data_IF_380663513066
#
_entry.id   IF_380663513066
#
_cell.length_a   1.000
_cell.length_b   1.000
_cell.length_c   1.000
_cell.angle_alpha   90.00
_cell.angle_beta   90.00
_cell.angle_gamma   90.00
#
_symmetry.space_group_name_H-M   'P 1'
#
loop_
_entity.id
_entity.type
_entity.pdbx_description
1 polymer ?
#
# COMPACT_ATOMS: atom_id res chain seq x y z
N UNK A 1 -10.98 10.17 15.13
CA UNK A 1 -11.15 9.21 15.24
C UNK A 1 -12.17 9.01 16.43
N UNK A 2 -13.09 7.96 16.32
CA UNK A 2 -14.08 7.64 17.32
C UNK A 2 -14.05 6.92 18.35
N UNK A 3 -13.67 7.36 19.47
CA UNK A 3 -13.43 5.62 20.27
C UNK A 3 -14.55 4.85 20.59
N UNK A 4 -15.58 5.35 20.90
CA UNK A 4 -16.70 4.23 21.15
C UNK A 4 -16.89 3.31 19.87
N UNK A 5 -17.06 3.68 18.46
CA UNK A 5 -17.09 3.69 17.18
C UNK A 5 -16.01 2.61 17.32
N UNK A 6 -14.80 2.99 17.38
CA UNK A 6 -13.19 1.53 17.74
C UNK A 6 -13.69 0.47 18.19
N UNK A 7 -14.45 0.41 19.87
CA UNK A 7 -14.65 -0.58 20.53
C UNK A 7 -15.69 -0.90 20.07
N UNK A 8 -16.86 -0.72 19.52
CA UNK A 8 -17.54 -1.42 18.88
C UNK A 8 -16.88 -2.20 17.71
N UNK A 9 -16.66 -1.45 17.11
CA UNK A 9 -15.93 -2.65 15.80
C UNK A 9 -14.99 -3.17 15.90
N UNK A 10 -13.96 -3.34 16.85
CA UNK A 10 -12.89 -4.50 17.33
C UNK A 10 -14.16 -5.28 18.07
N UNK A 11 -14.72 -5.07 19.06
CA UNK A 11 -15.36 -6.24 19.57
C UNK A 11 -16.59 -6.86 18.14
N UNK A 12 -16.95 -6.14 17.30
CA UNK A 12 -17.69 -7.15 16.14
C UNK A 12 -16.61 -7.98 15.46
N UNK A 13 -15.03 -7.57 15.01
CA UNK A 13 -14.17 -7.82 14.22
C UNK A 13 -13.45 -9.17 15.08
N UNK A 14 -14.03 -9.48 16.37
CA UNK A 14 -13.68 -10.51 17.63
C UNK A 14 -12.15 -10.27 17.69
N UNK A 15 -11.80 -8.82 18.03
CA UNK A 15 -10.60 -8.56 18.35
C UNK A 15 -10.71 -8.24 20.07
N UNK A 16 -10.07 -8.71 20.87
CA UNK A 16 -10.02 -8.75 22.26
C UNK A 16 -8.62 -7.96 22.73
N UNK A 17 -7.75 -8.16 22.01
CA UNK A 17 -6.43 -7.11 22.00
C UNK A 17 -6.68 -5.80 22.51
N UNK A 18 -5.88 -5.36 23.56
CA UNK A 18 -6.05 -3.52 23.76
C UNK A 18 -5.01 -3.11 22.83
N UNK A 19 -6.14 -1.72 22.58
CA UNK A 19 -5.08 -1.20 21.49
C UNK A 19 -4.05 -0.40 22.64
N UNK A 20 -2.57 -0.33 21.65
CA UNK A 20 -1.46 0.11 22.08
C UNK A 20 -1.42 1.77 21.06
N UNK A 21 -1.01 2.80 21.75
CA UNK A 21 -1.14 4.00 21.27
C UNK A 21 0.67 3.87 21.32
N UNK A 22 1.15 3.90 19.80
CA UNK A 22 2.84 4.31 19.59
C UNK A 22 3.00 5.70 19.71
N UNK A 23 4.20 5.98 20.56
CA UNK A 23 4.24 7.41 20.65
C UNK A 23 5.41 7.54 19.44
N UNK A 24 5.49 6.95 18.95
CA UNK A 24 6.55 7.34 17.36
C UNK A 24 5.76 7.47 16.29
N UNK A 25 4.64 6.88 15.99
CA UNK A 25 3.52 7.28 15.55
C UNK A 25 2.77 8.35 15.17
N UNK A 26 2.89 8.86 15.88
CA UNK A 26 1.84 10.43 16.10
C UNK A 26 2.15 11.28 14.83
N UNK A 27 1.28 11.05 13.87
CA UNK A 27 0.58 11.65 12.51
C UNK A 27 0.00 12.85 12.80
N UNK A 28 -0.03 13.58 11.74
CA UNK A 28 -0.38 14.96 11.62
C UNK A 28 -2.16 15.02 11.70
N UNK A 29 -3.30 13.74 11.90
CA UNK A 29 -3.95 14.00 12.52
C UNK A 29 -4.00 12.89 13.90
N UNK A 30 -3.33 13.12 14.62
CA UNK A 30 -3.33 12.03 16.00
C UNK A 30 -2.66 10.96 15.75
N UNK A 31 -2.68 9.96 16.82
CA UNK A 31 -2.21 9.27 17.64
C UNK A 31 -1.90 7.45 16.18
N UNK A 32 -1.64 7.33 16.17
CA UNK A 32 -2.01 5.84 14.95
C UNK A 32 -2.05 4.66 16.55
N UNK A 33 -3.20 4.58 16.69
CA UNK A 33 -3.54 2.85 17.14
C UNK A 33 -3.48 1.37 16.98
N UNK A 34 -2.71 0.64 17.61
CA UNK A 34 -2.73 -0.69 17.08
C UNK A 34 -2.62 -1.71 18.09
N UNK A 35 -2.89 -3.37 17.77
CA UNK A 35 -2.61 -4.13 18.66
C UNK A 35 -1.83 -5.25 17.57
N UNK A 36 -1.13 -6.27 18.35
CA UNK A 36 -0.76 -7.45 17.26
C UNK A 36 -2.01 -7.95 17.04
N UNK A 37 -2.14 -8.64 15.93
CA UNK A 37 -2.65 -9.39 15.09
C UNK A 37 -2.31 -10.93 14.70
N UNK A 38 -3.11 -12.26 14.94
CA UNK A 38 -2.73 -13.20 14.09
C UNK A 38 -2.52 -13.24 12.21
N UNK A 39 -1.44 -13.41 11.60
CA UNK A 39 -1.66 -14.00 10.15
C UNK A 39 -2.94 -14.41 9.90
N UNK A 40 -3.36 -15.54 10.60
CA UNK A 40 -4.74 -16.29 10.02
C UNK A 40 -6.00 -15.23 10.27
N UNK A 41 -5.77 -14.38 10.80
CA UNK A 41 -7.31 -13.35 10.94
C UNK A 41 -7.25 -11.95 10.52
N UNK A 42 -5.82 -11.55 10.26
CA UNK A 42 -5.42 -10.34 9.34
C UNK A 42 -6.24 -9.79 8.59
N UNK A 43 -6.39 -10.71 7.49
CA UNK A 43 -7.17 -10.49 6.39
C UNK A 43 -8.82 -10.30 6.96
N UNK A 44 -9.48 -10.72 7.44
CA UNK A 44 -10.69 -11.03 7.87
C UNK A 44 -11.01 -9.59 9.04
N UNK A 45 -9.81 -9.52 9.97
CA UNK A 45 -9.86 -8.66 10.43
C UNK A 45 -9.89 -6.85 10.29
N UNK A 46 -9.35 -6.68 9.21
CA UNK A 46 -9.07 -5.63 8.23
C UNK A 46 -10.12 -5.21 7.41
N UNK A 47 -10.31 -6.44 6.74
CA UNK A 47 -11.92 -6.03 5.91
C UNK A 47 -13.00 -5.65 7.02
N UNK A 48 -13.39 -6.44 8.05
CA UNK A 48 -14.43 -6.21 9.00
C UNK A 48 -14.37 -4.33 9.62
N UNK A 49 -13.06 -4.45 9.96
CA UNK A 49 -12.50 -2.89 10.01
C UNK A 49 -12.85 -1.61 8.48
N UNK A 50 -12.16 -2.26 7.90
CA UNK A 50 -12.43 -1.28 6.72
C UNK A 50 -13.88 -0.80 6.66
N UNK A 51 -14.66 -2.08 6.49
CA UNK A 51 -15.84 -1.68 6.18
C UNK A 51 -16.39 -0.62 7.06
N UNK A 52 -16.28 -0.19 8.17
CA UNK A 52 -16.77 0.50 9.38
C UNK A 52 -15.68 2.17 9.01
N UNK A 53 -14.38 2.33 8.37
CA UNK A 53 -13.84 3.14 8.59
C UNK A 53 -13.97 4.48 8.68
N UNK A 54 -15.79 4.75 8.22
CA UNK A 54 -16.24 5.95 8.43
C UNK A 54 -16.88 6.12 9.52
N UNK A 55 -17.21 5.38 10.44
CA UNK A 55 -17.44 5.28 11.47
C UNK A 55 -16.64 5.42 12.84
N UNK A 56 -15.66 4.90 12.42
CA UNK A 56 -14.32 5.01 13.39
C UNK A 56 -13.60 6.26 13.00
N UNK A 57 -13.82 6.49 11.93
CA UNK A 57 -13.18 8.07 11.46
C UNK A 57 -11.47 7.50 11.59
N UNK A 58 -11.25 6.39 11.23
CA UNK A 58 -9.67 5.56 10.84
C UNK A 58 -9.90 4.60 9.93
N UNK A 59 -8.65 4.36 9.65
CA UNK A 59 -8.68 3.55 8.43
C UNK A 59 -7.42 2.35 9.03
N UNK A 60 -8.19 0.81 8.76
CA UNK A 60 -7.30 -0.16 9.18
C UNK A 60 -6.22 -0.70 8.25
N UNK A 61 -4.83 -1.01 8.98
CA UNK A 61 -3.50 -1.59 7.82
C UNK A 61 -3.06 -2.44 8.49
N UNK A 62 -2.49 -3.36 7.87
CA UNK A 62 -1.97 -4.82 8.83
C UNK A 62 -0.02 -3.99 8.60
N UNK A 63 0.67 -3.53 9.60
CA UNK A 63 2.09 -3.46 9.31
C UNK A 63 2.65 -4.74 9.97
N UNK A 64 3.36 -4.92 9.07
CA UNK A 64 4.77 -5.96 8.94
C UNK A 64 6.15 -5.26 9.45
N UNK A 65 7.11 -6.19 10.32
CA UNK A 65 8.42 -6.14 10.33
C UNK A 65 8.55 -4.19 10.70
N UNK A 66 8.10 -4.37 12.34
CA UNK A 66 8.41 -2.82 12.70
C UNK A 66 9.28 -1.87 12.59
N UNK A 67 10.49 -2.59 13.40
CA UNK A 67 11.49 -1.89 13.56
C UNK A 67 12.03 -1.81 11.96
N UNK A 68 11.95 -2.45 10.91
CA UNK A 68 12.20 -1.50 9.74
C UNK A 68 10.83 -0.49 9.02
N UNK A 69 10.27 -0.58 9.50
CA UNK A 69 9.08 0.55 9.35
C UNK A 69 9.34 1.94 10.06
N UNK A 70 10.14 1.93 11.56
CA UNK A 70 10.72 3.15 12.24
C UNK A 70 11.84 3.51 11.40
N UNK A 71 12.64 2.70 10.72
CA UNK A 71 14.37 3.10 10.29
C UNK A 71 13.76 3.88 8.92
N UNK A 72 12.86 3.20 7.85
CA UNK A 72 12.72 3.95 6.37
C UNK A 72 11.50 5.03 6.64
N UNK A 73 11.05 4.82 7.44
CA UNK A 73 9.43 5.94 7.38
C UNK A 73 10.46 7.79 7.98
N UNK A 74 10.25 8.54 6.77
CA UNK A 74 10.26 9.60 7.83
C UNK A 74 9.28 9.93 8.76
N UNK A 75 8.98 9.67 9.57
CA UNK A 75 8.41 9.89 11.26
C UNK A 75 8.45 11.41 10.98
N UNK A 76 9.37 11.81 11.33
CA UNK A 76 9.48 13.55 11.23
C UNK A 76 8.69 14.38 10.38
N UNK A 77 8.87 13.89 9.15
CA UNK A 77 8.69 14.62 8.22
C UNK A 77 6.96 14.62 8.62
N UNK A 78 6.04 13.18 8.70
CA UNK A 78 5.11 12.92 8.50
C UNK A 78 4.16 13.72 9.77
N UNK A 79 5.12 14.06 11.11
CA UNK A 79 4.27 14.42 12.33
C UNK A 79 4.00 16.01 12.02
N UNK A 80 5.19 16.52 11.16
CA UNK A 80 5.19 18.13 11.00
C UNK A 80 4.42 18.05 10.33
N UNK A 81 3.51 17.31 9.06
CA UNK A 81 2.83 17.45 7.94
C UNK A 81 2.01 18.13 8.03
N UNK A 82 1.87 19.44 7.74
CA UNK A 82 0.35 20.70 7.72
C UNK A 82 -0.18 20.14 6.92
N UNK A 83 -1.72 19.33 6.67
CA UNK A 83 -2.47 19.25 6.13
C UNK A 83 -3.29 19.52 4.94
N UNK A 84 -3.19 21.08 5.22
CA UNK A 84 -3.13 21.85 4.37
C UNK A 84 -1.99 21.80 3.04
N UNK A 85 -0.92 21.71 3.04
CA UNK A 85 0.50 21.62 2.62
C UNK A 85 0.25 20.78 1.96
N UNK A 86 0.12 19.32 2.31
CA UNK A 86 0.04 17.60 1.86
C UNK A 86 -1.28 18.13 1.12
N UNK A 87 -2.62 18.48 1.03
CA UNK A 87 -3.40 18.83 0.16
C UNK A 87 -3.07 19.47 -1.26
N UNK A 88 -2.19 20.59 -0.55
CA UNK A 88 -1.69 21.44 -1.85
C UNK A 88 -0.47 20.65 -2.76
N UNK A 89 0.73 19.92 -1.67
CA UNK A 89 1.44 18.79 -2.95
C UNK A 89 0.52 17.67 -3.47
N UNK A 90 -1.04 17.39 -2.98
CA UNK A 90 -1.36 16.07 -3.39
C UNK A 90 -1.91 16.73 -4.96
N UNK A 91 -2.56 18.02 -4.70
CA UNK A 91 -3.10 18.63 -5.60
C UNK A 91 -2.25 18.96 -7.19
N UNK A 92 -1.22 19.29 -6.40
CA UNK A 92 0.60 19.32 -7.22
C UNK A 92 0.39 18.43 -8.60
N UNK A 93 0.64 16.77 -7.92
CA UNK A 93 0.78 15.98 -8.56
C UNK A 93 0.23 15.76 -9.72
N UNK A 94 0.39 15.88 -10.84
CA UNK A 94 -0.11 14.92 -11.96
C UNK A 94 0.45 13.71 -12.10
N UNK A 95 -0.43 12.39 -12.26
CA UNK A 95 0.06 11.06 -12.18
C UNK A 95 0.61 10.80 -13.07
N UNK A 96 -0.26 11.05 -14.61
CA UNK A 96 0.02 10.63 -15.67
C UNK A 96 1.14 10.88 -16.59
N UNK A 97 2.01 12.46 -16.17
CA UNK A 97 2.95 12.79 -16.85
C UNK A 97 4.25 12.17 -15.77
N UNK A 98 3.64 12.00 -14.34
CA UNK A 98 4.96 11.63 -13.18
C UNK A 98 4.93 10.08 -13.54
N UNK A 99 3.71 9.22 -13.98
CA UNK A 99 4.25 7.68 -14.14
C UNK A 99 5.42 7.88 -15.99
N UNK A 100 4.76 8.53 -16.88
CA UNK A 100 5.90 8.64 -18.12
C UNK A 100 6.58 9.03 -17.94
N UNK A 101 7.06 10.17 -17.28
CA UNK A 101 8.70 10.49 -17.05
C UNK A 101 9.18 9.06 -16.38
N UNK A 102 8.99 8.26 -15.04
CA UNK A 102 9.63 7.34 -14.87
C UNK A 102 9.28 6.11 -15.39
N UNK A 103 8.79 5.79 -16.43
CA UNK A 103 8.55 4.89 -17.92
C UNK A 103 10.25 5.18 -17.96
N UNK A 104 9.87 6.42 -19.04
CA UNK A 104 11.23 7.02 -19.36
C UNK A 104 12.17 6.69 -19.05
N UNK A 105 12.70 7.25 -17.99
CA UNK A 105 13.86 6.74 -16.93
C UNK A 105 14.35 5.59 -16.36
N UNK A 106 13.14 4.24 -16.63
CA UNK A 106 13.29 2.76 -16.09
C UNK A 106 13.50 2.31 -17.75
N UNK A 107 13.63 2.77 -18.60
CA UNK A 107 14.19 2.78 -19.93
C UNK A 107 13.28 1.31 -21.03
N UNK A 108 13.43 1.45 -22.07
CA UNK A 108 12.83 0.28 -22.99
C UNK A 108 13.23 -1.16 -22.72
N UNK A 109 14.23 -1.50 -21.91
CA UNK A 109 14.67 -2.69 -22.38
C UNK A 109 13.88 -3.47 -21.63
N UNK A 110 12.88 -3.49 -20.80
CA UNK A 110 11.82 -4.25 -20.27
C UNK A 110 10.42 -4.08 -20.72
N UNK A 111 10.21 -3.62 -22.11
CA UNK A 111 8.83 -3.35 -22.79
C UNK A 111 8.74 -3.82 -23.79
N UNK A 112 9.38 -4.88 -24.19
CA UNK A 112 9.50 -5.61 -25.39
C UNK A 112 10.70 -6.78 -25.38
N UNK A 113 10.41 -7.42 -24.24
CA UNK A 113 11.56 -8.64 -24.17
C UNK A 113 10.58 -9.78 -24.29
N UNK A 114 11.66 -10.67 -24.98
CA UNK A 114 10.53 -12.11 -25.20
C UNK A 114 10.18 -12.21 -23.97
N UNK A 115 8.91 -13.32 -23.38
CA UNK A 115 9.04 -13.82 -22.77
C UNK A 115 10.11 -14.26 -22.07
N UNK A 116 10.88 -14.12 -21.32
CA UNK A 116 11.77 -14.98 -20.05
C UNK A 116 11.24 -15.19 -19.37
N UNK A 117 11.44 -17.17 -18.95
CA UNK A 117 11.12 -18.10 -17.98
C UNK A 117 10.88 -17.24 -16.34
N UNK A 118 10.20 -17.23 -15.71
CA UNK A 118 10.08 -16.27 -14.46
C UNK A 118 11.15 -16.79 -13.57
N UNK A 119 12.38 -16.12 -13.30
CA UNK A 119 13.34 -16.14 -12.37
C UNK A 119 12.86 -15.77 -10.49
N UNK A 120 12.00 -15.46 -10.35
CA UNK A 120 11.81 -15.13 -9.17
C UNK A 120 9.71 -15.57 -9.24
N UNK A 121 9.61 -15.24 -7.52
CA UNK A 121 8.36 -16.13 -7.11
C UNK A 121 7.23 -14.60 -7.89
N UNK A 122 6.88 -15.85 -8.94
CA UNK A 122 5.50 -15.08 -9.38
C UNK A 122 4.46 -15.40 -8.32
N UNK A 123 4.10 -14.45 -7.48
CA UNK A 123 3.43 -14.52 -6.69
C UNK A 123 2.70 -16.11 -6.18
N UNK A 124 3.56 -16.60 -5.97
CA UNK A 124 3.37 -18.46 -5.98
C UNK A 124 2.77 -19.08 -4.90
N UNK A 125 1.60 -17.84 -3.68
CA UNK A 125 0.93 -18.10 -2.92
C UNK A 125 0.08 -17.28 -3.27
N UNK A 126 -1.29 -17.58 -3.22
CA UNK A 126 -2.63 -16.68 -3.72
C UNK A 126 -2.84 -16.16 -2.11
N UNK A 127 -1.98 -15.94 -1.45
CA UNK A 127 -1.71 -15.19 -0.06
C UNK A 127 -0.97 -13.59 -0.13
N UNK A 128 -0.81 -13.19 0.80
CA UNK A 128 -0.11 -11.68 1.03
C UNK A 128 0.78 -12.35 1.80
N UNK A 129 2.25 -11.75 1.09
CA UNK A 129 3.57 -11.45 1.40
C UNK A 129 3.53 -11.49 2.73
N UNK A 130 3.47 -9.92 2.80
CA UNK A 130 3.37 -9.71 4.42
C UNK A 130 2.92 -10.47 5.74
N UNK A 131 1.63 -11.12 5.35
CA UNK A 131 1.53 -12.42 6.25
C UNK A 131 2.00 -13.34 6.76
N UNK A 132 3.41 -13.57 5.99
CA UNK A 132 4.41 -14.09 6.47
C UNK A 132 5.68 -13.85 7.33
N UNK A 133 5.72 -12.66 7.83
CA UNK A 133 6.20 -12.02 8.51
C UNK A 133 6.30 -12.60 9.95
N UNK A 134 7.26 -12.37 11.05
CA UNK A 134 7.43 -13.04 12.16
C UNK A 134 6.57 -12.37 13.32
N UNK A 135 6.42 -10.86 13.32
CA UNK A 135 5.53 -9.58 14.00
C UNK A 135 4.50 -8.96 12.91
N UNK A 136 3.38 -9.08 13.10
CA UNK A 136 1.67 -8.66 12.41
C UNK A 136 1.46 -7.59 13.64
N UNK A 137 0.98 -6.33 13.21
CA UNK A 137 0.13 -5.15 13.62
C UNK A 137 -0.70 -5.04 13.00
N UNK A 138 -2.15 -4.69 13.44
CA UNK A 138 -2.97 -3.89 12.82
C UNK A 138 -3.16 -2.63 13.74
N UNK A 139 -2.87 -1.57 12.66
CA UNK A 139 -2.45 -0.29 12.92
C UNK A 139 -4.10 0.34 12.50
N UNK A 140 -4.71 1.20 13.14
CA UNK A 140 -6.23 2.03 12.97
C UNK A 140 -5.28 3.83 12.32
N UNK A 141 -5.19 4.16 11.50
CA UNK A 141 -4.61 5.58 10.93
C UNK A 141 -6.15 6.41 11.41
N UNK A 142 -5.45 8.12 11.31
CA UNK A 142 -6.38 8.74 11.46
C UNK A 142 -6.77 9.23 10.02
N UNK A 143 -7.36 8.56 8.87
CA UNK A 143 -7.95 8.74 8.32
C UNK A 143 -9.41 7.97 7.97
N UNK A 144 -10.27 8.29 7.04
CA UNK A 144 -11.45 7.15 5.98
C UNK A 144 -10.77 6.66 5.26
N UNK A 145 -9.38 7.09 4.73
CA UNK A 145 -8.91 7.01 2.65
C UNK A 145 -7.85 6.25 2.85
N UNK A 146 -7.70 5.15 2.45
CA UNK A 146 -6.83 4.19 2.33
C UNK A 146 -5.30 4.59 1.66
N UNK A 147 -5.32 5.85 0.76
CA UNK A 147 -4.80 6.47 -0.06
C UNK A 147 -3.71 7.06 0.46
N UNK A 148 -4.51 7.65 2.03
CA UNK A 148 -3.95 8.62 3.08
C UNK A 148 -2.61 8.28 3.84
N UNK A 149 -2.57 6.72 3.73
CA UNK A 149 -2.21 5.97 4.64
C UNK A 149 -0.75 6.22 4.56
N UNK A 150 -0.02 5.87 3.38
CA UNK A 150 2.08 6.20 3.50
C UNK A 150 2.04 7.99 3.27
N UNK A 151 0.82 8.89 3.63
CA UNK A 151 1.72 9.86 3.37
C UNK A 151 1.24 10.54 5.20
N UNK A 152 0.21 10.02 6.06
CA UNK A 152 0.41 9.73 7.25
C UNK A 152 1.12 8.94 7.91
N UNK A 153 1.87 8.02 7.52
CA UNK A 153 3.10 7.53 7.91
C UNK A 153 4.45 7.97 7.61
N UNK A 154 4.36 8.60 6.43
CA UNK A 154 5.89 8.49 6.22
C UNK A 154 6.26 7.83 5.14
N UNK A 155 5.83 6.97 4.18
CA UNK A 155 6.57 5.86 3.85
C UNK A 155 6.52 6.33 2.49
N UNK A 156 7.65 6.17 2.00
CA UNK A 156 8.51 6.61 0.77
C UNK A 156 9.85 7.55 0.95
N UNK A 157 10.32 7.95 -0.35
CA UNK A 157 11.55 8.97 -0.68
C UNK A 157 13.11 7.44 -0.52
N UNK A 158 12.96 5.98 -0.50
CA UNK A 158 14.19 5.16 -0.76
C UNK A 158 14.00 4.17 -1.23
N UNK A 159 15.61 4.36 -2.16
CA UNK A 159 16.20 2.67 -2.95
C UNK A 159 14.60 3.27 -4.10
N UNK A 160 14.96 4.35 -4.74
CA UNK A 160 13.51 4.80 -5.80
C UNK A 160 12.13 4.74 -5.33
N UNK A 161 11.66 4.44 -4.16
CA UNK A 161 10.34 4.38 -3.92
C UNK A 161 9.55 6.19 -4.14
N UNK A 162 8.35 6.16 -4.62
CA UNK A 162 8.22 7.12 -4.34
C UNK A 162 7.84 8.21 -3.36
N UNK A 163 7.68 9.60 -3.54
CA UNK A 163 7.51 10.14 -2.14
C UNK A 163 6.01 9.50 -1.55
N UNK A 164 5.85 9.59 -0.33
CA UNK A 164 4.46 9.84 0.44
C UNK A 164 3.02 10.86 -0.50
N UNK A 165 3.81 11.82 -0.52
CA UNK A 165 2.74 12.19 -1.40
C UNK A 165 1.80 11.72 -2.58
N UNK A 166 3.49 11.09 -3.67
CA UNK A 166 3.31 10.42 -4.29
C UNK A 166 2.51 9.26 -4.55
N UNK A 167 2.89 8.62 -3.91
CA UNK A 167 1.94 7.06 -3.09
C UNK A 167 0.29 7.72 -2.82
N UNK A 168 -0.09 8.42 -2.29
CA UNK A 168 -0.84 9.20 -2.00
C UNK A 168 -1.96 9.44 -3.52
N UNK A 169 -1.30 9.96 -4.37
CA UNK A 169 -1.53 10.31 -5.73
C UNK A 169 -1.96 9.07 -6.15
N UNK A 170 -0.96 8.21 -6.52
CA UNK A 170 -0.89 6.85 -7.22
C UNK A 170 -2.13 6.08 -6.62
N UNK A 171 -2.21 5.80 -5.46
CA UNK A 171 -3.15 4.88 -4.74
C UNK A 171 -4.56 5.56 -5.19
N UNK A 172 -4.93 6.33 -4.63
CA UNK A 172 -5.95 7.28 -5.13
C UNK A 172 -6.70 6.89 -6.24
N UNK A 173 -5.55 7.32 -7.27
CA UNK A 173 -6.29 6.86 -8.65
C UNK A 173 -6.40 5.81 -8.85
N UNK A 174 -5.98 4.89 -7.88
CA UNK A 174 -6.10 3.24 -8.47
C UNK A 174 -6.96 3.02 -7.87
N UNK A 175 -7.57 3.48 -6.39
CA UNK A 175 -8.70 3.19 -5.95
C UNK A 175 -9.97 3.77 -6.77
N UNK A 176 -9.99 4.77 -7.44
CA UNK A 176 -10.88 5.25 -8.34
C UNK A 176 -10.91 4.57 -9.71
N UNK A 177 -9.76 4.03 -10.12
CA UNK A 177 -10.38 3.08 -11.48
C UNK A 177 -10.13 1.58 -11.57
N UNK A 178 -10.01 1.05 -9.55
CA UNK A 178 -9.78 -0.01 -9.61
C UNK A 178 -10.50 -0.80 -8.25
N UNK A 179 -10.78 0.08 -7.42
CA UNK A 179 -11.33 -0.20 -6.21
C UNK A 179 -9.69 -0.55 -5.12
N UNK A 180 -8.74 -0.46 -5.74
CA UNK A 180 -7.49 -0.63 -5.08
C UNK A 180 -7.74 -0.08 -3.95
N UNK A 181 -6.96 -0.65 -2.62
CA UNK A 181 -7.39 -0.48 -0.93
C UNK A 181 -6.14 -0.81 -0.89
N UNK A 182 -5.46 -0.39 -0.06
CA UNK A 182 -3.89 -0.61 0.94
C UNK A 182 -4.50 -1.78 2.47
N UNK A 183 -3.65 -2.99 2.17
CA UNK A 183 -4.08 -4.07 2.91
C UNK A 183 -2.68 -4.11 4.13
N UNK A 184 -1.59 -3.99 3.17
CA UNK A 184 -0.49 -4.02 4.20
C UNK A 184 0.84 -3.49 3.87
N UNK A 185 1.82 -2.76 4.76
CA UNK A 185 2.93 -2.23 4.63
C UNK A 185 3.87 -3.15 5.44
N UNK A 186 4.81 -2.37 4.87
CA UNK A 186 6.60 -2.80 6.00
C UNK A 186 7.29 -1.90 5.08
N UNK A 187 8.61 -1.93 5.97
CA UNK A 187 9.43 -0.90 5.64
C UNK A 187 9.89 -0.80 4.13
N UNK A 188 9.42 -1.19 3.32
CA UNK A 188 9.79 -1.51 2.11
C UNK A 188 8.88 -2.32 1.17
N UNK A 189 7.85 -3.03 1.49
CA UNK A 189 6.62 -3.41 0.55
C UNK A 189 5.76 -2.98 1.06
N UNK A 190 4.47 -3.12 -0.19
CA UNK A 190 3.66 -2.62 -0.08
C UNK A 190 2.58 -3.25 -0.64
N UNK A 191 1.43 -3.86 -0.35
CA UNK A 191 0.10 -4.76 -1.13
C UNK A 191 -1.15 -4.19 -0.65
N UNK A 192 -2.15 -4.54 -1.72
CA UNK A 192 -3.22 -3.51 -2.26
C UNK A 192 -4.06 -4.92 -2.27
N UNK A 193 -5.67 -4.51 -1.67
CA UNK A 193 -6.56 -5.32 -2.30
C UNK A 193 -7.56 -4.61 -3.47
N UNK A 194 -7.92 -5.59 -4.38
CA UNK A 194 -8.40 -4.78 -5.68
C UNK A 194 -9.49 -5.56 -6.36
N UNK A 195 -10.90 -4.47 -6.05
CA UNK A 195 -11.97 -5.49 -5.99
C UNK A 195 -12.25 -5.29 -7.78
N UNK A 196 -11.34 -4.33 -8.97
CA UNK A 196 -11.76 -4.41 -10.38
C UNK A 196 -10.62 -4.86 -11.23
N UNK A 197 -10.05 -5.52 -10.62
CA UNK A 197 -8.91 -5.94 -11.55
C UNK A 197 -8.91 -5.75 -13.14
N UNK A 198 -7.87 -6.00 -13.89
CA UNK A 198 -8.18 -5.92 -15.16
C UNK A 198 -9.14 -7.03 -15.93
N UNK A 199 -9.81 -7.10 -16.79
CA UNK A 199 -10.49 -8.53 -17.32
C UNK A 199 -10.44 -8.46 -18.86
N UNK A 200 -9.25 -7.44 -19.63
CA UNK A 200 -8.30 -7.43 -21.01
C UNK A 200 -7.26 -7.58 -20.63
N UNK A 201 -6.51 -8.15 -21.82
CA UNK A 201 -4.89 -8.16 -22.16
C UNK A 201 -4.40 -6.80 -21.91
N UNK A 202 -4.89 -5.79 -23.57
CA UNK A 202 -4.49 -4.54 -23.06
C UNK A 202 -4.79 -3.90 -21.78
N UNK A 203 -6.03 -3.90 -20.83
CA UNK A 203 -6.09 -3.30 -20.09
C UNK A 203 -4.94 -3.75 -18.87
N UNK A 204 -4.64 -5.28 -18.76
CA UNK A 204 -3.75 -5.79 -18.11
C UNK A 204 -1.95 -5.05 -18.56
N UNK A 205 -1.88 -4.83 -19.92
CA UNK A 205 -0.88 -4.37 -20.09
C UNK A 205 -1.10 -3.03 -19.66
N UNK A 206 -1.71 -2.18 -20.17
CA UNK A 206 -1.75 -0.83 -19.50
C UNK A 206 -1.45 -0.39 -18.30
N UNK A 207 -2.23 -1.20 -17.16
CA UNK A 207 -1.59 -1.11 -15.72
C UNK A 207 -0.18 -1.69 -15.60
N UNK A 208 0.16 -3.06 -15.90
CA UNK A 208 1.46 -2.96 -15.96
C UNK A 208 2.45 -2.24 -16.23
N UNK A 209 2.33 -1.07 -17.65
CA UNK A 209 3.30 0.04 -17.08
C UNK A 209 3.10 0.74 -16.31
N UNK A 210 1.80 1.13 -15.84
CA UNK A 210 1.65 1.88 -14.90
C UNK A 210 2.72 1.35 -13.53
N UNK A 211 2.31 0.11 -13.39
CA UNK A 211 3.11 -0.44 -12.08
C UNK A 211 4.39 -0.86 -12.37
N UNK A 212 5.06 -1.22 -13.36
CA UNK A 212 6.75 -0.50 -13.45
C UNK A 212 7.30 0.71 -13.17
N UNK A 213 6.10 1.40 -13.90
CA UNK A 213 6.73 2.96 -13.63
C UNK A 213 6.78 3.39 -12.09
N UNK A 214 6.00 2.91 -11.47
CA UNK A 214 5.44 3.28 -10.25
C UNK A 214 6.47 2.53 -9.28
N UNK A 215 6.99 0.99 -9.63
CA UNK A 215 7.98 0.77 -8.76
C UNK A 215 8.34 -0.34 -9.83
N UNK A 216 9.82 -0.15 -9.87
CA UNK A 216 10.65 -0.91 -11.44
C UNK A 216 11.09 -2.38 -10.97
N UNK A 217 11.01 -2.33 -9.70
CA UNK A 217 11.38 -3.79 -8.68
C UNK A 217 10.64 -4.70 -9.21
N UNK A 218 9.29 -4.65 -9.16
CA UNK A 218 8.97 -5.52 -9.43
C UNK A 218 8.62 -6.65 -10.71
N UNK A 219 9.09 -5.51 -11.97
CA UNK A 219 9.70 -6.40 -13.21
C UNK A 219 11.74 -6.73 -12.58
N UNK A 220 12.23 -5.44 -12.84
CA UNK A 220 13.79 -5.95 -12.78
C UNK A 220 14.31 -6.69 -12.00
N UNK A 221 13.70 -7.05 -10.61
CA UNK A 221 13.73 -8.09 -9.88
C UNK A 221 13.14 -9.34 -9.44
N UNK A 222 11.83 -9.04 -10.69
CA UNK A 222 10.62 -10.15 -10.03
C UNK A 222 10.28 -10.70 -11.62
N UNK A 223 9.04 -10.06 -12.03
CA UNK A 223 8.56 -10.66 -13.28
C UNK A 223 9.46 -10.98 -14.29
N UNK A 224 10.36 -10.10 -14.57
CA UNK A 224 11.89 -9.62 -15.74
C UNK A 224 10.93 -8.89 -17.39
N UNK A 225 9.93 -8.73 -17.16
CA UNK A 225 9.05 -8.20 -18.63
C UNK A 225 8.01 -7.72 -17.95
N UNK A 226 7.60 -6.67 -18.67
CA UNK A 226 6.02 -5.86 -18.17
C UNK A 226 5.35 -6.82 -19.10
N UNK A 227 5.38 -7.44 -20.10
CA UNK A 227 4.08 -8.82 -20.20
C UNK A 227 4.30 -10.04 -19.25
N UNK A 228 5.59 -10.41 -18.74
CA UNK A 228 5.26 -11.30 -17.46
C UNK A 228 4.23 -10.42 -15.84
N UNK A 229 4.26 -9.31 -16.17
CA UNK A 229 3.68 -8.60 -14.94
C UNK A 229 1.88 -8.49 -15.60
N UNK A 230 1.60 -8.46 -16.45
CA UNK A 230 0.50 -8.09 -17.06
C UNK A 230 -0.61 -9.43 -17.17
N UNK A 231 0.62 -10.74 -17.13
CA UNK A 231 0.43 -11.76 -17.38
C UNK A 231 -0.69 -12.06 -15.81
N UNK A 232 -0.16 -11.66 -15.04
CA UNK A 232 -0.34 -12.20 -13.30
C UNK A 232 -1.17 -11.16 -12.89
N UNK A 233 -1.13 -10.13 -13.55
CA UNK A 233 -2.28 -8.92 -13.18
C UNK A 233 -4.13 -9.35 -13.79
N UNK A 234 -3.89 -10.05 -14.95
CA UNK A 234 -5.13 -10.72 -15.08
C UNK A 234 -5.69 -11.13 -14.30
N UNK A 235 -6.97 -10.49 -13.71
CA UNK A 235 -7.76 -11.06 -12.72
C UNK A 235 -7.44 -10.71 -11.43
N UNK A 236 -6.28 -10.46 -11.28
CA UNK A 236 -5.71 -10.26 -10.03
C UNK A 236 -6.44 -9.52 -8.60
N UNK A 237 -6.93 -10.23 -7.54
CA UNK A 237 -7.48 -9.44 -7.06
C UNK A 237 -6.74 -8.45 -5.54
N UNK A 238 -5.51 -9.14 -6.06
CA UNK A 238 -4.24 -8.22 -4.77
C UNK A 238 -3.11 -7.96 -5.58
N UNK A 239 -2.52 -6.60 -5.55
CA UNK A 239 -1.02 -6.39 -6.28
C UNK A 239 0.64 -6.45 -4.75
N UNK A 240 1.14 -6.74 -5.13
CA UNK A 240 2.53 -6.57 -4.14
C UNK A 240 3.29 -5.33 -5.00
N UNK A 241 4.53 -4.77 -4.14
CA UNK A 241 5.25 -3.65 -4.28
C UNK A 241 6.45 -3.98 -3.96
N UNK A 242 7.30 -3.54 -4.18
CA UNK A 242 8.88 -4.08 -3.07
C UNK A 242 9.82 -2.82 -3.81
N UNK A 243 10.47 -2.37 -2.91
CA UNK A 243 11.80 -1.57 -3.17
C UNK A 243 13.08 -2.05 -2.44
N UNK A 244 14.44 -2.07 -2.94
CA UNK A 244 15.39 -2.42 -2.77
C UNK A 244 16.61 -1.61 -2.93
#
# INVERSE_FOLDING_TARGET
MKQEAILSSLKEAGLTHSLEQHEELEGPRGPVLSMPIARETAFDAWKSLFSRREAMEACPVVLADIPMIEENFDLNEASELDMARAARQLEGVNVAPWLTERLEEAGSAYLSAEPQAPAGPVSESGGFHLLTSKELRLALVPTVHAWEIPLLLGFGGFNDCPEPVEHAAVLRRWQESHGARLFALSGSVLELVVDHPPSTGEAALALAREQFAYCTDIVTQGTQTVEQLAAGLWNAPRWFFWWD
#
